data_IF_861550953326
#
_entry.id   IF_861550953326
#
_cell.length_a   1.000
_cell.length_b   1.000
_cell.length_c   1.000
_cell.angle_alpha   90.00
_cell.angle_beta   90.00
_cell.angle_gamma   90.00
#
_symmetry.space_group_name_H-M   'P 1'
#
loop_
_entity.id
_entity.type
_entity.pdbx_description
1 polymer ?
#
# COMPACT_ATOMS: atom_id res chain seq x y z
N UNK A 1 7.32 -25.27 -5.75
CA UNK A 1 7.67 -24.98 -5.75
C UNK A 1 7.35 -23.72 -5.17
N UNK A 2 7.20 -23.61 -5.31
CA UNK A 2 7.02 -22.16 -4.52
C UNK A 2 6.36 -21.12 -4.78
N UNK A 3 4.88 -21.54 -4.91
CA UNK A 3 3.82 -20.65 -4.25
C UNK A 3 3.61 -20.16 -2.84
N UNK A 4 4.68 -21.08 -1.82
CA UNK A 4 4.90 -20.80 -0.79
C UNK A 4 5.38 -19.68 -0.33
N UNK A 5 6.55 -19.14 -1.64
CA UNK A 5 7.16 -18.09 -1.23
C UNK A 5 6.40 -16.42 -1.30
N UNK A 6 5.01 -16.74 -2.19
CA UNK A 6 4.34 -15.43 -1.93
C UNK A 6 4.33 -14.38 -0.60
N UNK A 7 4.42 -13.53 -0.28
CA UNK A 7 3.74 -12.95 0.97
C UNK A 7 2.24 -12.81 1.09
N UNK A 8 1.88 -12.33 1.82
CA UNK A 8 0.91 -12.56 2.81
C UNK A 8 -0.02 -10.82 2.47
N UNK A 9 -0.87 -10.86 2.35
CA UNK A 9 -1.14 -9.36 1.96
C UNK A 9 -2.40 -9.00 3.24
N UNK A 10 -1.98 -8.07 4.20
CA UNK A 10 -2.61 -7.78 5.70
C UNK A 10 -3.50 -6.09 5.03
N UNK A 11 -4.88 -6.10 5.17
CA UNK A 11 -5.31 -4.65 4.36
C UNK A 11 -5.80 -4.18 6.08
N UNK A 12 -5.01 -2.93 6.33
CA UNK A 12 -5.02 -1.96 7.63
C UNK A 12 -6.16 -1.31 7.71
N UNK A 13 -6.97 -1.32 8.42
CA UNK A 13 -8.57 -0.35 8.45
C UNK A 13 -9.24 -0.99 7.46
N UNK A 14 -9.68 0.41 6.79
CA UNK A 14 -10.60 0.06 5.33
C UNK A 14 -9.59 0.34 4.15
N UNK A 15 -8.45 0.16 4.33
CA UNK A 15 -7.69 0.07 3.10
C UNK A 15 -8.06 -0.54 1.70
N UNK A 16 -8.83 -1.77 2.14
CA UNK A 16 -9.59 -2.68 1.35
C UNK A 16 -10.49 -2.46 1.08
N UNK A 17 -11.48 -2.05 1.63
CA UNK A 17 -12.65 -1.48 1.54
C UNK A 17 -12.51 0.03 0.21
N UNK A 18 -11.50 0.66 0.81
CA UNK A 18 -11.00 2.01 -0.28
C UNK A 18 -11.13 1.76 -1.44
N UNK A 19 -10.42 0.79 -1.64
CA UNK A 19 -9.58 -0.06 -2.32
C UNK A 19 -10.51 -0.73 -3.73
N UNK A 20 -11.84 -0.83 -3.21
CA UNK A 20 -13.03 -1.37 -4.07
C UNK A 20 -13.94 -1.03 -4.57
N UNK A 21 -13.41 0.92 -4.26
CA UNK A 21 -14.21 2.04 -4.70
C UNK A 21 -13.61 2.17 -5.74
N UNK A 22 -12.73 1.93 -6.20
CA UNK A 22 -11.22 2.49 -7.42
C UNK A 22 -12.36 1.95 -8.57
N UNK A 23 -12.01 2.50 -9.36
CA UNK A 23 -12.85 1.87 -11.17
C UNK A 23 -12.11 0.38 -11.46
N UNK A 24 -12.80 -0.12 -11.98
CA UNK A 24 -12.30 -1.46 -12.26
C UNK A 24 -10.73 -1.69 -12.41
N UNK A 25 -10.87 -1.40 -13.97
CA UNK A 25 -9.09 -1.36 -14.08
C UNK A 25 -8.22 -0.54 -12.91
N UNK A 26 -8.41 0.83 -12.38
CA UNK A 26 -7.48 0.60 -11.33
C UNK A 26 -7.32 0.04 -10.66
N UNK A 27 -8.63 -0.56 -9.67
CA UNK A 27 -8.53 -1.85 -8.97
C UNK A 27 -7.34 -3.46 -9.37
N UNK A 28 -7.65 -3.37 -10.84
CA UNK A 28 -7.38 -4.88 -11.41
C UNK A 28 -5.85 -4.07 -11.31
N UNK A 29 -5.49 -3.07 -11.96
CA UNK A 29 -3.52 -2.62 -11.69
C UNK A 29 -3.02 -2.65 -10.87
N UNK A 30 -3.91 -2.24 -9.73
CA UNK A 30 -3.36 -2.67 -7.94
C UNK A 30 -3.03 -3.58 -7.53
N UNK A 31 -4.23 -4.85 -8.02
CA UNK A 31 -3.98 -6.22 -7.74
C UNK A 31 -2.66 -7.19 -8.51
N UNK A 32 -2.46 -6.34 -9.31
CA UNK A 32 -1.38 -6.49 -10.31
C UNK A 32 0.26 -6.24 -9.56
N UNK A 33 -0.04 -4.84 -9.07
CA UNK A 33 1.21 -4.55 -8.63
C UNK A 33 1.71 -4.95 -7.26
N UNK A 34 0.60 -5.31 -6.65
CA UNK A 34 0.83 -6.21 -5.27
C UNK A 34 0.96 -7.39 -5.01
N UNK A 35 0.92 -7.84 -6.52
CA UNK A 35 1.25 -9.26 -7.06
C UNK A 35 2.99 -9.45 -7.30
N UNK A 36 3.45 -8.39 -7.64
CA UNK A 36 4.58 -8.15 -7.93
C UNK A 36 5.85 -8.22 -6.73
N UNK A 37 4.94 -7.05 -6.01
CA UNK A 37 5.58 -7.30 -4.40
C UNK A 37 5.18 -8.17 -3.73
N UNK A 38 4.54 -9.11 -3.75
CA UNK A 38 4.33 -10.78 -3.60
C UNK A 38 5.12 -11.60 -3.44
N UNK A 39 6.03 -10.81 -4.65
CA UNK A 39 6.71 -12.09 -5.25
C UNK A 39 8.27 -11.21 -5.20
N UNK A 40 8.70 -10.92 -4.41
CA UNK A 40 9.36 -10.00 -4.23
C UNK A 40 9.94 -8.72 -4.97
N UNK A 41 9.41 -8.27 -5.92
CA UNK A 41 9.77 -7.14 -6.64
C UNK A 41 9.33 -5.86 -6.44
N UNK A 42 9.34 -4.29 -6.84
CA UNK A 42 8.87 -3.66 -6.95
C UNK A 42 7.71 -3.06 -7.56
N UNK A 43 6.79 -2.58 -7.30
CA UNK A 43 5.46 -2.08 -8.19
C UNK A 43 6.01 -1.40 -9.33
N UNK A 44 5.78 -1.10 -10.32
CA UNK A 44 6.54 -0.50 -11.65
C UNK A 44 6.53 1.17 -11.77
N UNK A 45 5.49 1.42 -10.70
CA UNK A 45 5.27 3.28 -10.56
C UNK A 45 5.21 3.29 -9.23
N UNK A 46 6.34 3.61 -8.21
CA UNK A 46 6.40 3.61 -7.01
C UNK A 46 7.53 4.72 -6.70
N UNK A 47 7.61 5.25 -5.01
CA UNK A 47 8.14 5.93 -4.94
C UNK A 47 8.13 5.70 -3.23
N UNK A 48 9.03 5.57 -2.85
CA UNK A 48 8.95 5.99 -1.61
C UNK A 48 8.73 6.73 -0.43
N UNK A 49 7.99 6.93 0.45
CA UNK A 49 7.16 8.36 1.50
C UNK A 49 7.57 7.52 3.01
N UNK A 50 8.96 8.33 3.37
CA UNK A 50 9.26 8.42 4.14
C UNK A 50 8.73 9.42 5.59
N UNK A 51 7.88 10.30 4.59
CA UNK A 51 7.14 11.37 5.36
C UNK A 51 5.86 10.28 6.95
N UNK A 52 5.67 9.20 5.77
CA UNK A 52 4.88 7.97 7.13
C UNK A 52 5.22 7.10 7.63
N UNK A 53 6.83 6.69 7.78
CA UNK A 53 7.61 5.99 8.35
C UNK A 53 8.44 5.25 7.25
N UNK A 54 9.28 5.00 7.77
CA UNK A 54 10.37 4.13 7.18
C UNK A 54 10.09 2.71 6.56
N UNK A 55 10.54 2.16 5.17
CA UNK A 55 9.85 1.69 4.52
C UNK A 55 8.37 1.57 4.30
N UNK A 56 7.99 2.92 4.05
CA UNK A 56 6.61 2.89 3.46
C UNK A 56 6.94 3.37 1.90
N UNK A 57 6.20 2.69 1.29
CA UNK A 57 6.04 2.64 -0.53
C UNK A 57 5.02 3.23 -0.53
N UNK A 58 5.05 3.95 -1.75
CA UNK A 58 3.52 4.77 -2.20
C UNK A 58 3.46 3.67 -3.46
N UNK A 59 2.26 3.13 -4.25
CA UNK A 59 1.98 2.68 -5.35
C UNK A 59 1.49 3.82 -6.03
N UNK A 60 1.61 4.49 -7.83
CA UNK A 60 0.85 5.31 -8.21
C UNK A 60 0.21 4.60 -9.19
N UNK A 61 -1.41 4.70 -9.55
CA UNK A 61 -2.00 3.92 -10.88
C UNK A 61 -2.46 4.98 -11.69
N UNK A 62 -2.70 5.53 -12.95
CA UNK A 62 -2.84 5.85 -14.00
C UNK A 62 -4.29 5.47 -14.29
N UNK A 63 -5.48 5.97 -14.41
CA UNK A 63 -6.08 5.50 -15.03
C UNK A 63 -7.51 6.38 -14.98
N UNK A 64 -7.71 6.71 -16.49
CA UNK A 64 -8.80 7.73 -17.13
C UNK A 64 -8.24 9.14 -16.82
N UNK A 65 -7.36 9.27 -16.73
CA UNK A 65 -7.06 11.16 -15.98
C UNK A 65 -6.65 10.81 -14.89
N UNK A 66 -7.49 10.30 -13.99
CA UNK A 66 -7.19 10.11 -12.66
C UNK A 66 -5.91 9.44 -12.13
N UNK A 67 -5.47 9.97 -10.86
CA UNK A 67 -4.53 8.87 -10.23
C UNK A 67 -4.99 8.54 -8.86
N UNK A 68 -4.41 7.32 -8.31
CA UNK A 68 -5.09 6.18 -7.48
C UNK A 68 -3.68 6.11 -7.03
N UNK A 69 -3.39 6.34 -5.69
CA UNK A 69 -2.29 5.80 -4.57
C UNK A 69 -2.75 4.67 -4.10
N UNK A 70 -1.48 3.68 -3.83
CA UNK A 70 -1.80 2.91 -2.37
C UNK A 70 -0.73 2.56 -1.88
N UNK A 71 -0.76 2.90 -0.59
CA UNK A 71 0.55 3.12 0.56
C UNK A 71 0.74 1.59 1.46
N UNK A 72 1.88 1.12 1.18
CA UNK A 72 2.34 -0.21 1.88
C UNK A 72 3.35 -0.15 2.58
N UNK A 73 3.54 -1.36 2.99
CA UNK A 73 4.98 -1.36 3.70
C UNK A 73 5.26 -3.68 3.45
N UNK A 74 6.66 -3.09 3.27
CA UNK A 74 6.88 -4.74 3.06
C UNK A 74 7.96 -5.21 3.49
N UNK A 75 8.43 -4.67 4.51
CA UNK A 75 9.79 -4.37 5.00
C UNK A 75 9.78 -5.80 6.21
N UNK A 76 8.49 -6.47 6.69
CA UNK A 76 8.14 -7.64 7.99
C UNK A 76 8.41 -8.59 6.80
N UNK A 77 8.69 -10.00 7.25
CA UNK A 77 9.56 -11.08 6.64
C UNK A 77 7.74 -11.54 6.07
N UNK A 78 7.55 -12.10 4.92
CA UNK A 78 6.71 -12.66 4.41
C UNK A 78 5.13 -11.79 4.42
N UNK A 79 5.47 -10.85 5.10
CA UNK A 79 4.24 -9.95 5.25
C UNK A 79 4.14 -9.20 4.30
N UNK A 80 3.00 -8.24 3.59
CA UNK A 80 2.42 -6.61 3.22
C UNK A 80 1.19 -6.43 3.86
N UNK A 81 1.81 -5.00 4.55
CA UNK A 81 0.55 -4.35 4.90
C UNK A 81 0.61 -3.15 4.21
N UNK A 82 -0.72 -3.28 3.79
CA UNK A 82 -1.81 -1.99 2.87
C UNK A 82 -2.32 -1.21 4.10
N UNK A 83 -1.29 -0.04 3.95
CA UNK A 83 -2.02 0.88 4.78
C UNK A 83 -3.10 1.72 4.35
N UNK A 84 -3.12 2.63 2.97
CA UNK A 84 -3.94 3.16 2.88
C UNK A 84 -4.05 3.21 1.44
N UNK A 85 -5.29 3.36 0.71
CA UNK A 85 -5.79 3.57 -0.37
C UNK A 85 -6.78 4.09 -1.06
N UNK A 86 -6.08 5.12 -1.92
CA UNK A 86 -7.38 6.98 -1.97
C UNK A 86 -7.06 7.51 -3.94
N UNK A 87 -7.63 7.86 -3.95
CA UNK A 87 -7.55 8.88 -5.19
C UNK A 87 -6.96 9.77 -4.63
N UNK A 88 -5.78 10.49 -5.26
CA UNK A 88 -5.10 11.52 -5.27
C UNK A 88 -5.95 12.61 -6.23
N UNK A 89 -6.20 13.90 -5.55
CA UNK A 89 -7.24 15.12 -5.99
C UNK A 89 -6.23 16.35 -6.13
N UNK A 90 -5.19 16.48 -5.39
CA UNK A 90 -4.18 17.23 -5.47
C UNK A 90 -2.59 16.84 -6.01
N UNK A 91 -1.80 18.04 -6.02
CA UNK A 91 -0.24 17.93 -6.54
C UNK A 91 0.40 16.77 -5.29
N UNK A 92 -0.40 17.12 -3.86
CA UNK A 92 0.37 16.88 -2.94
C UNK A 92 -0.38 15.94 -2.28
N UNK A 93 0.24 15.02 -1.58
CA UNK A 93 -0.99 13.85 -0.99
C UNK A 93 -1.41 15.08 0.39
N UNK A 94 -2.68 14.91 0.46
CA UNK A 94 -3.47 15.55 1.44
C UNK A 94 -3.16 15.08 2.82
N UNK A 95 -3.45 16.05 3.51
CA UNK A 95 -2.95 15.58 4.87
C UNK A 95 -3.75 14.96 5.61
N UNK A 96 -4.95 14.68 5.41
CA UNK A 96 -6.17 13.76 5.94
C UNK A 96 -5.37 12.43 5.39
N UNK A 97 -4.70 12.13 4.56
CA UNK A 97 -4.59 10.82 4.42
C UNK A 97 -3.06 10.69 4.41
N UNK A 98 -2.26 11.82 4.91
CA UNK A 98 -1.25 11.54 5.35
C UNK A 98 -1.45 11.26 6.85
N UNK A 99 -2.15 11.79 7.50
CA UNK A 99 -2.49 11.33 8.94
C UNK A 99 -3.18 9.71 9.17
N UNK A 100 -3.76 9.83 8.00
CA UNK A 100 -4.63 8.41 8.27
C UNK A 100 -3.83 7.00 7.95
N UNK A 101 -2.88 7.38 7.11
CA UNK A 101 -1.50 6.21 7.04
C UNK A 101 -0.64 6.07 8.22
N UNK A 102 -0.44 7.51 8.98
CA UNK A 102 0.53 7.51 9.14
C UNK A 102 0.15 6.82 10.79
N UNK A 103 -1.25 7.06 11.08
CA UNK A 103 -2.00 6.49 12.62
C UNK A 103 -1.62 4.91 12.03
N UNK A 104 -1.81 4.67 10.86
CA UNK A 104 -1.69 2.88 10.60
C UNK A 104 -0.50 2.32 10.73
N UNK A 105 0.49 2.87 10.15
CA UNK A 105 1.62 3.01 10.04
C UNK A 105 2.22 2.82 11.78
N UNK A 106 2.36 3.25 12.50
CA UNK A 106 2.26 3.52 14.08
C UNK A 106 1.37 1.63 14.59
N UNK A 107 0.67 1.97 14.48
CA UNK A 107 -0.06 0.22 14.59
C UNK A 107 0.67 -0.78 14.21
N UNK A 108 0.59 -0.91 13.13
CA UNK A 108 1.61 -1.96 12.44
C UNK A 108 3.06 -1.99 13.06
N UNK A 109 3.66 -0.96 13.19
CA UNK A 109 5.04 -1.16 14.24
C UNK A 109 5.14 -1.55 15.47
N UNK A 110 3.83 -1.26 16.22
CA UNK A 110 3.84 -1.75 17.36
C UNK A 110 3.59 -3.28 17.46
N UNK A 111 3.01 -3.53 16.92
CA UNK A 111 2.17 -4.99 16.82
C UNK A 111 3.38 -5.85 16.27
N UNK A 112 4.14 -5.70 15.16
CA UNK A 112 5.26 -6.39 15.03
C UNK A 112 6.50 -6.29 15.94
N UNK A 113 6.40 -5.18 16.66
CA UNK A 113 7.64 -5.20 17.84
C UNK A 113 6.92 -5.94 19.08
N UNK A 114 5.73 -5.70 19.02
CA UNK A 114 5.55 -6.96 20.05
C UNK A 114 5.10 -8.54 19.62
N UNK A 115 5.15 -8.93 18.79
CA UNK A 115 5.53 -10.31 18.26
C UNK A 115 6.80 -10.93 18.12
N UNK A 116 7.44 -9.85 18.20
CA UNK A 116 8.91 -10.45 18.62
C UNK A 116 9.44 -11.20 19.60
#
# INVERSE_FOLDING_TARGET
MCMDDEKEIYWVGSSYKDLLEFPEQAKHDVGYQLHRVQNGLNPEDWKPFQTIGSGVKEIRISDGGNIFRVMYIAKFREKIYVLHSFQKKTQKTSRKDIDIARVRYKAIINREKNHE
#
